data_IF_218439060152
#
_entry.id   IF_218439060152
#
_cell.length_a   1.000
_cell.length_b   1.000
_cell.length_c   1.000
_cell.angle_alpha   90.00
_cell.angle_beta   90.00
_cell.angle_gamma   90.00
#
_symmetry.space_group_name_H-M   'P 1'
#
loop_
_entity.id
_entity.type
_entity.pdbx_description
1 polymer ?
#
# COMPACT_ATOMS: atom_id res chain seq x y z
N UNK A 1 5.04 1.65 12.25
CA UNK A 1 6.42 2.05 11.54
C UNK A 1 6.19 1.36 10.53
N UNK A 2 7.15 2.22 9.35
CA UNK A 2 7.13 1.64 8.11
C UNK A 2 8.67 1.11 7.81
N UNK A 3 8.92 -0.07 7.22
CA UNK A 3 10.21 -1.06 7.28
C UNK A 3 10.27 -0.74 5.38
N UNK A 4 10.90 0.08 4.61
CA UNK A 4 11.28 -0.27 3.40
C UNK A 4 11.87 -1.81 2.77
N UNK A 5 11.79 -2.10 1.96
CA UNK A 5 11.93 -4.04 1.19
C UNK A 5 12.69 -3.08 0.28
N UNK A 6 13.86 -4.02 -1.04
CA UNK A 6 13.76 -3.96 -2.11
C UNK A 6 12.66 -5.06 -3.00
N UNK A 7 11.84 -4.12 -3.67
CA UNK A 7 11.23 -4.90 -4.52
C UNK A 7 11.35 -6.40 -5.02
N UNK A 8 12.62 -6.50 -5.55
CA UNK A 8 13.33 -7.79 -5.92
C UNK A 8 13.24 -8.83 -4.60
N UNK A 9 13.50 -8.30 -3.62
CA UNK A 9 13.23 -9.30 -2.04
C UNK A 9 12.03 -9.32 -1.30
N UNK A 10 10.97 -8.55 -2.44
CA UNK A 10 9.71 -8.43 -1.60
C UNK A 10 9.26 -9.67 -1.33
N UNK A 11 8.79 -10.16 0.18
CA UNK A 11 8.25 -11.40 0.23
C UNK A 11 7.24 -11.36 1.43
N UNK A 12 5.70 -11.90 0.89
CA UNK A 12 4.84 -12.13 2.07
C UNK A 12 4.68 -12.59 2.75
N UNK A 13 4.57 -12.22 4.54
CA UNK A 13 4.78 -13.12 5.58
C UNK A 13 3.25 -13.38 5.78
N UNK A 14 2.91 -14.37 6.57
CA UNK A 14 1.66 -14.40 7.11
C UNK A 14 1.57 -13.37 8.35
N UNK A 15 0.32 -12.95 8.09
CA UNK A 15 -0.18 -12.19 9.01
C UNK A 15 0.54 -10.92 9.03
N UNK A 16 1.12 -10.75 8.33
CA UNK A 16 1.83 -9.14 8.22
C UNK A 16 1.26 -7.97 6.89
N UNK A 17 1.27 -6.67 7.23
CA UNK A 17 0.55 -5.95 6.50
C UNK A 17 1.39 -5.15 5.64
N UNK A 18 1.78 -5.34 4.26
CA UNK A 18 2.51 -4.98 3.46
C UNK A 18 2.11 -3.83 2.31
N UNK A 19 2.96 -2.89 1.90
CA UNK A 19 2.32 -1.97 1.04
C UNK A 19 3.29 -1.79 -0.20
N UNK A 20 2.69 -1.89 -1.17
CA UNK A 20 3.01 -1.59 -2.47
C UNK A 20 3.21 -0.22 -2.93
N UNK A 21 3.94 0.62 -3.58
CA UNK A 21 4.31 2.22 -4.22
C UNK A 21 5.17 2.22 -4.85
N UNK A 22 4.39 3.35 -6.13
CA UNK A 22 5.14 3.85 -7.13
C UNK A 22 5.26 5.41 -6.74
N UNK A 23 6.86 5.55 -6.32
CA UNK A 23 7.23 7.49 -5.93
C UNK A 23 6.10 7.22 -4.35
N UNK A 24 5.22 8.23 -4.65
CA UNK A 24 4.24 8.78 -3.11
C UNK A 24 2.84 7.93 -3.06
N UNK A 25 2.87 7.25 -4.57
CA UNK A 25 1.54 6.80 -4.65
C UNK A 25 1.77 5.12 -4.07
N UNK A 26 0.55 5.19 -2.96
CA UNK A 26 0.44 3.76 -2.92
C UNK A 26 0.01 2.90 -4.02
N UNK A 27 0.11 1.66 -4.40
CA UNK A 27 -0.67 0.97 -5.47
C UNK A 27 -1.69 -0.34 -4.72
N UNK A 28 -1.01 -0.57 -3.68
CA UNK A 28 -1.67 -1.59 -2.76
C UNK A 28 -1.23 -1.96 -1.36
N UNK A 29 -2.18 -2.33 -0.63
CA UNK A 29 -1.92 -2.51 1.10
C UNK A 29 -2.44 -3.64 1.03
N UNK A 30 -2.12 -4.68 1.82
CA UNK A 30 -3.10 -5.58 2.23
C UNK A 30 -1.93 -6.68 2.93
N UNK A 31 -2.00 -7.85 3.08
CA UNK A 31 -1.84 -9.17 3.79
C UNK A 31 -1.36 -10.26 2.86
N UNK A 32 -1.54 -11.67 3.14
CA UNK A 32 -1.34 -12.55 2.48
C UNK A 32 -2.84 -13.19 2.53
N UNK A 33 -3.42 -13.25 3.38
CA UNK A 33 -4.34 -13.74 3.31
C UNK A 33 -5.87 -12.79 2.17
N UNK A 34 -5.70 -11.10 2.27
CA UNK A 34 -6.10 -10.55 1.42
C UNK A 34 -6.31 -11.24 -0.28
N UNK A 35 -4.73 -11.62 -0.43
CA UNK A 35 -4.78 -12.28 -1.63
C UNK A 35 -5.32 -13.66 -1.98
N UNK A 36 -5.43 -14.34 -0.95
CA UNK A 36 -6.42 -15.56 -1.33
C UNK A 36 -8.13 -15.41 -0.80
N UNK A 37 -8.40 -14.71 -0.02
CA UNK A 37 -9.52 -14.18 0.18
C UNK A 37 -10.16 -13.43 -0.45
N UNK A 38 -9.38 -12.45 -0.74
CA UNK A 38 -10.22 -11.17 -2.39
C UNK A 38 -9.37 -11.58 -3.40
N UNK A 39 -10.01 -11.84 -4.29
CA UNK A 39 -9.74 -12.21 -6.22
C UNK A 39 -9.76 -10.66 -6.38
N UNK A 40 -10.26 -9.13 -5.84
CA UNK A 40 -10.21 -8.21 -6.46
C UNK A 40 -8.42 -7.60 -5.76
N UNK A 41 -8.24 -8.07 -4.10
CA UNK A 41 -7.26 -7.34 -3.86
C UNK A 41 -5.47 -8.56 -4.83
N UNK A 42 -6.07 -9.97 -4.77
CA UNK A 42 -5.17 -10.15 -6.10
C UNK A 42 -4.99 -9.57 -7.01
N UNK A 43 -6.17 -9.20 -7.94
CA UNK A 43 -5.88 -8.32 -9.04
C UNK A 43 -5.15 -6.86 -9.13
N UNK A 44 -5.22 -6.23 -8.19
CA UNK A 44 -4.58 -4.85 -7.63
C UNK A 44 -3.41 -5.50 -7.46
N UNK A 45 -3.20 -6.49 -6.34
CA UNK A 45 -1.44 -7.00 -5.83
C UNK A 45 -1.10 -6.81 -7.42
N UNK A 46 -1.49 -7.83 -8.29
CA UNK A 46 -0.88 -8.04 -9.90
C UNK A 46 0.03 -6.97 -10.45
N UNK A 47 -1.32 -5.96 -10.44
CA UNK A 47 -0.69 -4.90 -10.93
C UNK A 47 0.46 -4.13 -10.18
N UNK A 48 0.21 -4.22 -9.09
CA UNK A 48 1.50 -3.28 -8.28
C UNK A 48 1.87 -3.74 -8.67
N UNK A 49 2.54 -5.30 -8.19
CA UNK A 49 3.76 -5.43 -8.54
C UNK A 49 4.47 -5.23 -9.71
N UNK A 50 3.50 -5.07 -10.87
CA UNK A 50 4.47 -5.08 -12.14
C UNK A 50 4.97 -3.48 -11.88
N UNK A 51 4.38 -2.36 -11.22
CA UNK A 51 4.34 -0.87 -11.22
C UNK A 51 4.88 -0.38 -9.96
N UNK A 52 5.11 -1.17 -9.33
CA UNK A 52 5.79 -0.75 -7.69
C UNK A 52 7.23 -0.54 -7.86
N UNK A 53 7.76 1.10 -6.95
CA UNK A 53 9.50 0.85 -7.44
C UNK A 53 10.02 0.92 -6.00
N UNK A 54 8.58 0.44 -5.00
CA UNK A 54 9.05 0.71 -3.52
C UNK A 54 8.23 -0.62 -3.03
N UNK A 55 8.47 -0.91 -2.13
CA UNK A 55 8.01 -1.87 -0.96
C UNK A 55 8.39 -1.90 0.19
N UNK A 56 7.14 -1.76 1.55
CA UNK A 56 7.57 -1.77 2.75
C UNK A 56 6.45 -2.81 3.24
N UNK A 57 7.11 -3.09 4.57
CA UNK A 57 6.71 -3.61 5.95
C UNK A 57 6.10 -2.83 6.49
N UNK A 58 4.41 -2.70 7.00
CA UNK A 58 3.54 -1.92 8.38
C UNK A 58 3.93 -2.46 9.92
N UNK A 59 5.15 -2.56 10.32
CA UNK A 59 5.52 -2.59 11.83
C UNK A 59 4.10 -2.10 12.39
N UNK A 60 4.18 -3.14 13.81
CA UNK A 60 2.96 -2.98 14.71
C UNK A 60 2.05 -3.42 14.44
N UNK A 61 1.20 -3.30 13.60
CA UNK A 61 0.03 -3.99 13.28
C UNK A 61 -0.47 -4.98 13.13
N UNK A 62 -0.08 -5.50 14.76
CA UNK A 62 -0.31 -6.84 15.57
C UNK A 62 -2.11 -7.20 15.17
N UNK A 63 -2.70 -6.39 15.55
CA UNK A 63 -4.22 -6.96 15.42
C UNK A 63 -4.54 -6.79 14.43
N UNK A 64 -5.65 -7.43 14.12
CA UNK A 64 -6.29 -7.57 12.69
C UNK A 64 -7.02 -6.23 12.78
N UNK A 65 -7.50 -5.77 13.52
CA UNK A 65 -8.31 -4.16 13.72
C UNK A 65 -7.87 -2.79 13.14
N UNK A 66 -6.33 -3.14 13.79
CA UNK A 66 -5.48 -2.33 13.46
C UNK A 66 -4.72 -2.08 12.26
N UNK A 67 -4.51 -3.22 11.21
CA UNK A 67 -3.78 -3.59 10.31
C UNK A 67 -5.43 -3.17 9.44
N UNK A 68 -6.85 -3.49 9.98
CA UNK A 68 -7.67 -2.98 8.40
C UNK A 68 -8.09 -1.77 8.78
N UNK A 69 -7.35 -0.83 9.88
CA UNK A 69 -7.73 0.81 10.21
C UNK A 69 -6.60 1.56 9.11
N UNK A 70 -5.33 0.95 9.72
CA UNK A 70 -4.46 1.19 8.83
C UNK A 70 -4.63 1.10 7.12
N UNK A 71 -4.62 0.06 6.43
CA UNK A 71 -4.78 -0.45 5.37
C UNK A 71 -5.63 0.55 4.73
N UNK A 72 -7.15 1.02 5.58
CA UNK A 72 -7.88 1.74 5.19
C UNK A 72 -7.56 3.59 5.32
N UNK A 73 -6.42 3.91 5.88
CA UNK A 73 -6.07 5.10 6.21
C UNK A 73 -5.14 5.43 4.99
N UNK A 74 -4.01 3.84 4.38
CA UNK A 74 -3.54 4.36 3.16
C UNK A 74 -4.09 4.14 1.69
N UNK A 75 -5.21 3.80 1.72
CA UNK A 75 -5.73 3.68 0.75
C UNK A 75 -6.64 5.17 1.10
N UNK A 76 -6.81 5.90 1.74
CA UNK A 76 -8.06 7.01 1.23
C UNK A 76 -6.39 8.27 1.35
N UNK A 77 -5.00 7.95 1.62
CA UNK A 77 -4.45 8.74 1.68
C UNK A 77 -3.70 9.03 0.09
N UNK A 78 -4.44 8.14 -0.97
CA UNK A 78 -4.29 8.38 -2.02
C UNK A 78 -5.07 8.88 -2.62
N UNK A 79 -5.94 9.67 -2.26
CA UNK A 79 -7.24 9.85 -2.71
C UNK A 79 -7.36 11.60 -2.45
N UNK A 80 -6.09 12.12 -1.76
CA UNK A 80 -6.25 13.50 -1.54
C UNK A 80 -5.63 14.11 -3.20
N UNK A 81 -6.12 14.94 -4.07
CA UNK A 81 -5.48 15.46 -5.06
C UNK A 81 -4.73 16.20 -4.77
N UNK A 82 -3.66 16.55 -5.05
CA UNK A 82 -2.37 17.80 -4.84
C UNK A 82 -3.01 18.39 -5.72
N UNK A 83 -4.02 19.69 -5.33
CA UNK A 83 -4.57 20.46 -6.16
C UNK A 83 -3.26 21.42 -6.58
N UNK A 84 -3.18 21.71 -7.48
CA UNK A 84 -1.95 22.63 -8.20
C UNK A 84 -2.37 23.95 -8.15
N UNK A 85 -2.29 24.88 -6.87
CA UNK A 85 -2.81 25.80 -6.32
C UNK A 85 -1.99 26.83 -7.72
N UNK A 86 -3.73 27.19 -8.70
CA UNK A 86 -3.67 28.11 -9.15
C UNK A 86 -2.79 29.61 -8.82
N UNK A 87 -1.61 29.48 -9.44
CA UNK A 87 -1.02 31.10 -9.52
C UNK A 87 -1.63 31.97 -10.37
N UNK A 88 -2.52 32.42 -9.94
CA UNK A 88 -3.43 33.17 -10.96
C UNK A 88 -2.19 34.46 -10.82
N UNK A 89 -1.51 34.91 -11.87
CA UNK A 89 -1.15 35.97 -12.53
C UNK A 89 -2.11 36.95 -12.51
N UNK A 90 -2.20 38.18 -11.68
CA UNK A 90 -2.46 39.61 -12.28
C UNK A 90 -1.41 40.34 -11.47
#
# INVERSE_FOLDING_TARGET
>A
MLTSEPVESFALGAGELHLLARGNVVLWVGSSEDLVLDPSSRARFRLALDCADRAFRVRDAIQQSERATIAWDLEIAQAMPTSPVLRSAA
#
